data_IF_083361551965
#
_entry.id   IF_083361551965
#
_cell.length_a   1.000
_cell.length_b   1.000
_cell.length_c   1.000
_cell.angle_alpha   90.00
_cell.angle_beta   90.00
_cell.angle_gamma   90.00
#
_symmetry.space_group_name_H-M   'P 1'
#
loop_
_entity.id
_entity.type
_entity.pdbx_description
1 polymer ?
#
# COMPACT_ATOMS: atom_id res chain seq x y z
N UNK A 1 12.02 14.68 -9.58
CA UNK A 1 12.03 14.74 -10.51
C UNK A 1 12.49 14.17 -11.90
N UNK A 2 12.26 12.58 -11.78
CA UNK A 2 12.52 11.94 -13.09
C UNK A 2 11.88 10.71 -12.99
N UNK A 3 10.49 10.60 -12.66
CA UNK A 3 10.06 9.05 -12.27
C UNK A 3 9.84 8.86 -13.64
N UNK A 4 9.48 9.27 -15.05
CA UNK A 4 9.05 9.27 -16.19
C UNK A 4 10.79 8.88 -17.08
N UNK A 5 11.88 8.40 -16.84
CA UNK A 5 13.56 8.06 -17.15
C UNK A 5 13.00 6.75 -17.55
N UNK A 6 12.19 6.22 -18.51
CA UNK A 6 12.16 5.13 -19.01
C UNK A 6 14.06 3.98 -19.16
N UNK A 7 14.80 4.98 -19.00
CA UNK A 7 16.18 3.65 -18.77
C UNK A 7 16.13 3.65 -17.31
N UNK A 8 16.19 4.02 -16.39
CA UNK A 8 15.74 4.08 -14.82
C UNK A 8 15.17 3.21 -14.70
N UNK A 9 13.59 2.45 -15.45
CA UNK A 9 12.46 1.82 -15.32
C UNK A 9 13.13 0.47 -16.47
N UNK A 10 13.99 0.66 -17.32
CA UNK A 10 14.39 -0.75 -18.05
C UNK A 10 15.95 -1.26 -16.99
N UNK A 11 16.27 0.06 -16.54
CA UNK A 11 18.00 -0.70 -15.79
C UNK A 11 17.36 -1.58 -14.62
N UNK A 12 15.84 -0.85 -13.99
CA UNK A 12 15.40 -1.58 -12.94
C UNK A 12 15.08 -2.72 -12.87
N UNK A 13 14.05 -2.70 -14.10
CA UNK A 13 13.93 -4.24 -14.16
C UNK A 13 14.59 -5.40 -14.95
N UNK A 14 16.16 -4.85 -15.27
CA UNK A 14 17.00 -5.67 -15.84
C UNK A 14 18.00 -6.06 -14.38
N UNK A 15 18.27 -5.33 -12.95
CA UNK A 15 18.52 -5.34 -12.46
C UNK A 15 17.32 -6.71 -11.35
N UNK A 16 16.50 -5.93 -11.65
CA UNK A 16 15.37 -7.46 -10.17
C UNK A 16 15.25 -8.70 -11.23
N UNK A 17 15.24 -8.65 -12.81
CA UNK A 17 15.48 -9.75 -13.38
C UNK A 17 16.84 -10.98 -12.96
N UNK A 18 18.01 -9.97 -12.88
CA UNK A 18 19.29 -10.58 -12.79
C UNK A 18 19.40 -11.34 -11.40
N UNK A 19 18.48 -10.51 -10.69
CA UNK A 19 18.45 -10.60 -8.86
C UNK A 19 17.89 -12.11 -8.75
N UNK A 20 16.36 -11.95 -9.50
CA UNK A 20 15.40 -12.72 -9.68
C UNK A 20 16.07 -14.53 -9.97
N UNK A 21 16.89 -14.36 -10.90
CA UNK A 21 17.73 -15.37 -11.29
C UNK A 21 18.81 -15.78 -10.49
N UNK A 22 19.69 -15.28 -10.42
CA UNK A 22 20.77 -15.66 -8.97
C UNK A 22 19.63 -16.47 -7.71
N UNK A 23 18.55 -16.23 -7.60
CA UNK A 23 17.82 -16.56 -7.10
C UNK A 23 17.00 -18.06 -6.93
N UNK A 24 16.80 -17.38 -8.23
CA UNK A 24 16.77 -19.02 -8.95
C UNK A 24 17.52 -20.18 -9.05
N UNK A 25 18.36 -19.87 -9.06
CA UNK A 25 19.81 -20.66 -8.74
C UNK A 25 20.07 -21.18 -7.78
N UNK A 26 19.56 -20.66 -6.54
CA UNK A 26 19.31 -20.82 -5.35
C UNK A 26 18.40 -21.45 -4.70
N UNK A 27 17.37 -21.57 -5.13
CA UNK A 27 16.31 -22.47 -5.44
C UNK A 27 15.60 -23.32 -5.93
N UNK A 28 16.53 -24.33 -6.83
CA UNK A 28 16.27 -24.66 -7.71
C UNK A 28 14.57 -25.44 -8.10
N UNK A 29 14.38 -25.64 -7.08
CA UNK A 29 12.67 -26.75 -7.22
C UNK A 29 11.52 -25.50 -6.85
N UNK A 30 12.19 -24.17 -6.38
CA UNK A 30 10.84 -23.11 -6.64
C UNK A 30 10.80 -23.17 -8.78
N UNK A 31 9.98 -23.73 -8.54
CA UNK A 31 9.27 -23.59 -10.41
C UNK A 31 8.80 -22.07 -10.55
N UNK A 32 8.19 -21.43 -9.92
CA UNK A 32 7.36 -19.89 -9.81
C UNK A 32 8.20 -19.12 -9.46
N UNK A 33 9.55 -19.39 -8.92
CA UNK A 33 10.52 -18.01 -8.76
C UNK A 33 11.11 -18.16 -10.38
N UNK A 34 11.38 -19.35 -11.23
CA UNK A 34 11.93 -19.43 -12.06
C UNK A 34 11.36 -19.11 -13.26
N UNK A 35 9.75 -19.24 -12.90
CA UNK A 35 8.72 -18.69 -13.95
C UNK A 35 8.88 -17.57 -13.73
N UNK A 36 8.64 -16.71 -12.83
CA UNK A 36 9.10 -15.19 -13.06
C UNK A 36 10.72 -14.09 -12.80
N UNK A 37 11.62 -14.98 -12.92
CA UNK A 37 12.91 -14.78 -13.05
C UNK A 37 12.85 -14.69 -14.81
N UNK A 38 12.58 -15.57 -15.52
CA UNK A 38 12.56 -15.98 -16.59
C UNK A 38 11.23 -15.33 -17.87
N UNK A 39 10.57 -14.54 -17.06
CA UNK A 39 9.70 -13.81 -17.62
C UNK A 39 8.21 -14.69 -18.35
N UNK A 40 7.92 -16.17 -17.71
CA UNK A 40 7.22 -17.25 -18.23
C UNK A 40 7.98 -18.05 -19.38
N UNK A 41 9.32 -18.12 -19.16
CA UNK A 41 9.68 -19.21 -20.53
C UNK A 41 10.27 -20.17 -19.91
N UNK A 42 10.43 -20.01 -18.53
CA UNK A 42 10.64 -21.41 -17.66
C UNK A 42 10.04 -21.79 -16.74
N UNK A 43 10.24 -22.74 -16.02
CA UNK A 43 9.47 -22.71 -14.66
C UNK A 43 7.49 -22.81 -14.78
N UNK A 44 7.07 -23.27 -13.70
CA UNK A 44 5.83 -23.00 -13.49
C UNK A 44 4.99 -21.83 -13.08
N UNK A 45 3.89 -20.80 -13.52
CA UNK A 45 3.17 -19.71 -13.27
C UNK A 45 3.05 -20.20 -11.72
N UNK A 46 3.07 -19.70 -11.13
CA UNK A 46 2.39 -19.62 -9.69
C UNK A 46 1.08 -19.93 -9.33
N UNK A 47 0.35 -21.21 -8.84
CA UNK A 47 -0.82 -21.39 -8.48
C UNK A 47 -1.26 -20.45 -7.34
N UNK A 48 -1.03 -19.76 -6.29
CA UNK A 48 -1.38 -18.54 -5.65
C UNK A 48 -1.73 -17.96 -6.32
N UNK A 49 -2.66 -16.74 -6.09
CA UNK A 49 -2.90 -15.01 -6.71
C UNK A 49 -2.62 -14.31 -5.15
N UNK A 50 -3.15 -14.91 -4.08
CA UNK A 50 -3.12 -13.99 -2.72
C UNK A 50 -2.02 -14.85 -2.25
N UNK A 51 -0.80 -14.01 -1.29
CA UNK A 51 0.25 -14.33 -0.53
C UNK A 51 0.11 -13.65 0.85
N UNK A 52 0.64 -14.38 2.15
CA UNK A 52 1.24 -13.40 3.11
C UNK A 52 2.15 -13.73 3.29
N UNK A 53 3.51 -13.13 3.65
CA UNK A 53 4.64 -12.82 4.15
C UNK A 53 4.56 -12.24 5.54
N UNK A 54 4.49 -12.86 6.96
CA UNK A 54 3.45 -12.49 7.86
C UNK A 54 4.82 -12.06 8.58
N UNK A 55 5.72 -13.08 8.40
CA UNK A 55 7.50 -12.64 9.06
C UNK A 55 8.08 -11.08 8.19
N UNK A 56 7.80 -11.05 7.57
CA UNK A 56 8.21 -9.53 6.95
C UNK A 56 7.21 -9.04 6.68
N UNK A 57 5.88 -8.91 7.33
CA UNK A 57 5.19 -8.02 7.31
C UNK A 57 3.97 -7.89 5.32
N UNK A 58 4.03 -8.40 4.82
CA UNK A 58 4.13 -7.84 3.52
C UNK A 58 2.55 -8.94 2.88
N UNK A 59 1.98 -8.47 2.60
CA UNK A 59 0.19 -9.01 2.16
C UNK A 59 0.30 -8.57 0.49
N UNK A 60 -0.29 -9.38 -0.32
CA UNK A 60 0.03 -9.88 -1.42
C UNK A 60 -1.09 -9.98 -1.96
N UNK A 61 -2.47 -9.24 -2.18
CA UNK A 61 -3.81 -9.59 -2.59
C UNK A 61 -3.64 -9.88 -4.25
N UNK A 62 -3.83 -9.97 -5.52
CA UNK A 62 -3.75 -10.21 -6.83
C UNK A 62 -5.25 -10.99 -7.44
N UNK A 63 -5.33 -10.54 -8.46
CA UNK A 63 -6.27 -11.60 -9.16
C UNK A 63 -5.46 -12.25 -10.53
N UNK A 64 -4.30 -12.35 -10.83
CA UNK A 64 -3.46 -12.64 -12.03
C UNK A 64 -1.83 -12.66 -12.10
N UNK A 65 -1.29 -13.06 -12.83
CA UNK A 65 0.08 -13.00 -12.97
C UNK A 65 0.73 -12.17 -14.34
N UNK A 66 -0.32 -11.88 -15.10
CA UNK A 66 -0.31 -11.40 -16.15
C UNK A 66 -0.35 -9.95 -15.95
N UNK A 67 0.63 -8.79 -16.92
CA UNK A 67 0.56 -7.66 -17.13
C UNK A 67 -0.97 -6.74 -16.84
N UNK A 68 -2.01 -6.69 -16.67
CA UNK A 68 -3.47 -6.67 -16.70
C UNK A 68 -3.86 -7.26 -15.75
N UNK A 69 -3.51 -7.62 -14.54
CA UNK A 69 -3.89 -8.28 -13.24
C UNK A 69 -3.93 -7.20 -12.25
N UNK A 70 -4.38 -6.74 -11.66
CA UNK A 70 -4.69 -6.07 -10.45
C UNK A 70 -3.78 -6.79 -9.47
N UNK A 71 -3.43 -6.17 -8.75
CA UNK A 71 -2.56 -5.95 -7.14
C UNK A 71 -2.58 -5.28 -6.20
N UNK A 72 -2.69 -5.81 -4.98
CA UNK A 72 -2.20 -4.41 -4.19
C UNK A 72 -1.06 -5.21 -2.97
N UNK A 73 -0.22 -4.73 -3.20
CA UNK A 73 0.59 -4.49 -1.82
C UNK A 73 0.34 -4.15 -0.21
N UNK A 74 0.06 -4.78 0.59
CA UNK A 74 -0.06 -3.90 2.01
C UNK A 74 1.43 -4.37 2.39
N UNK A 75 1.44 -3.38 3.37
CA UNK A 75 2.79 -3.55 4.39
C UNK A 75 2.23 -3.28 5.74
N UNK A 76 2.34 -4.12 6.54
CA UNK A 76 2.18 -4.02 8.11
C UNK A 76 2.85 -5.23 8.80
N UNK A 77 3.75 -4.73 9.28
CA UNK A 77 5.31 -5.55 10.05
C UNK A 77 5.29 -5.04 11.39
N UNK A 78 6.00 -6.42 12.32
CA UNK A 78 5.89 -6.34 13.20
C UNK A 78 7.78 -5.69 13.49
N UNK A 79 7.65 -4.87 14.08
CA UNK A 79 9.51 -3.95 13.83
C UNK A 79 9.63 -3.28 15.22
N UNK A 80 9.60 -4.15 16.53
CA UNK A 80 9.89 -3.74 18.02
C UNK A 80 11.37 -2.96 18.40
N UNK A 81 12.13 -3.38 17.56
CA UNK A 81 13.45 -2.88 17.31
C UNK A 81 13.58 -1.34 16.51
N UNK A 82 12.95 -1.08 16.22
CA UNK A 82 13.18 0.19 15.29
C UNK A 82 14.29 -0.14 14.18
N UNK A 83 14.68 -1.29 13.71
CA UNK A 83 15.60 -1.29 12.54
C UNK A 83 15.11 -0.35 11.67
N UNK A 84 16.88 -0.32 10.92
CA UNK A 84 17.45 0.21 9.77
C UNK A 84 16.07 -0.28 8.60
N UNK A 85 15.92 0.90 7.65
CA UNK A 85 15.25 0.75 6.78
C UNK A 85 13.76 0.55 6.87
N UNK A 86 13.48 1.11 7.96
CA UNK A 86 11.83 0.75 8.37
C UNK A 86 11.52 2.30 8.84
N UNK A 87 10.09 2.80 8.15
CA UNK A 87 9.44 3.73 8.10
C UNK A 87 7.94 3.72 9.01
N UNK A 88 7.69 4.73 9.76
CA UNK A 88 6.57 4.73 10.33
C UNK A 88 5.18 4.70 9.38
N UNK A 89 4.98 3.42 8.95
CA UNK A 89 4.00 3.21 7.53
C UNK A 89 2.83 2.34 7.47
N UNK A 90 3.31 1.47 8.67
CA UNK A 90 2.15 0.50 8.68
C UNK A 90 0.92 0.43 8.16
N UNK A 91 0.26 -0.64 7.64
CA UNK A 91 -1.03 -0.18 6.98
C UNK A 91 -1.15 0.29 5.71
N UNK A 92 0.58 0.95 5.20
CA UNK A 92 0.25 1.45 4.20
C UNK A 92 0.35 0.52 2.57
N UNK A 93 -0.31 0.67 1.61
CA UNK A 93 -0.36 -0.21 0.60
C UNK A 93 0.02 0.78 -0.55
N UNK A 94 0.51 -0.10 -1.86
CA UNK A 94 0.50 0.26 -3.13
C UNK A 94 -0.85 -0.60 -3.79
N UNK A 95 -1.29 0.15 -4.77
CA UNK A 95 -2.58 -0.26 -6.04
C UNK A 95 -1.43 -0.31 -7.44
N UNK A 96 -1.56 -1.27 -8.18
CA UNK A 96 -1.12 -1.96 -9.52
C UNK A 96 -2.13 -2.71 -10.07
N UNK A 97 -2.58 -2.00 -11.30
CA UNK A 97 -3.29 -2.82 -12.51
C UNK A 97 -2.59 -1.71 -14.40
N UNK A 98 -2.69 -2.93 -14.67
CA UNK A 98 -2.20 -2.82 -16.17
C UNK A 98 -0.53 -2.17 -16.33
N UNK A 99 0.14 -2.63 -15.46
CA UNK A 99 1.41 -1.97 -15.07
C UNK A 99 1.51 -0.68 -14.63
N UNK A 100 0.54 -0.14 -14.13
CA UNK A 100 0.31 1.13 -13.68
C UNK A 100 0.41 1.04 -11.84
N UNK A 101 0.99 2.00 -11.27
CA UNK A 101 0.82 2.24 -9.93
C UNK A 101 0.20 3.66 -9.10
N UNK A 102 -1.28 2.97 -9.13
CA UNK A 102 -2.31 3.76 -8.61
C UNK A 102 -2.50 4.92 -7.28
N UNK A 103 -1.22 4.06 -6.19
CA UNK A 103 -1.16 4.55 -5.28
C UNK A 103 0.04 4.32 -4.53
N UNK A 104 1.27 5.26 -5.43
CA UNK A 104 2.71 4.74 -4.59
C UNK A 104 2.86 5.54 -3.26
N UNK A 105 4.01 4.68 -2.73
CA UNK A 105 4.47 4.81 -1.63
C UNK A 105 5.41 6.31 -1.69
N UNK A 106 5.74 6.89 -0.92
CA UNK A 106 6.28 8.14 -1.42
C UNK A 106 7.81 7.93 -0.59
N UNK A 107 8.10 6.94 -0.31
CA UNK A 107 9.52 6.45 0.18
C UNK A 107 10.52 7.09 1.22
N UNK A 108 11.81 7.59 1.33
CA UNK A 108 12.31 8.15 1.63
C UNK A 108 13.24 9.35 0.99
N UNK A 109 13.15 9.39 -0.10
CA UNK A 109 13.67 10.19 -0.84
C UNK A 109 14.97 10.48 -0.95
N UNK A 110 15.60 10.28 0.16
CA UNK A 110 17.39 10.19 0.33
C UNK A 110 17.83 9.80 1.54
N UNK A 111 18.73 9.16 1.68
CA UNK A 111 19.51 8.74 3.20
C UNK A 111 20.28 9.88 3.70
N UNK A 112 20.25 11.38 3.16
CA UNK A 112 20.72 11.87 3.84
C UNK A 112 19.81 12.85 4.77
N UNK A 113 20.60 13.28 5.92
CA UNK A 113 19.74 13.56 6.95
C UNK A 113 18.72 15.06 6.35
N UNK A 114 17.32 15.44 6.65
CA UNK A 114 17.26 16.33 6.25
C UNK A 114 15.80 16.48 6.18
N UNK A 115 15.32 17.87 6.11
CA UNK A 115 13.79 18.32 6.01
C UNK A 115 12.95 17.15 4.92
N UNK A 116 13.75 16.97 3.99
CA UNK A 116 13.04 16.15 2.38
C UNK A 116 12.97 14.72 3.17
N UNK A 117 14.04 14.21 3.58
CA UNK A 117 13.73 12.68 4.08
C UNK A 117 12.81 13.02 5.46
N UNK A 118 13.23 13.60 6.21
CA UNK A 118 11.75 13.72 7.37
C UNK A 118 10.32 13.68 6.48
N UNK A 119 10.26 14.93 5.75
CA UNK A 119 8.83 14.85 5.27
C UNK A 119 8.07 13.81 4.84
N UNK A 120 9.08 12.75 3.57
CA UNK A 120 8.84 11.81 2.73
C UNK A 120 8.94 10.42 3.77
N UNK A 121 9.64 10.10 5.07
CA UNK A 121 9.53 9.57 5.27
C UNK A 121 8.41 9.18 6.44
N UNK A 122 7.78 10.02 6.74
CA UNK A 122 6.59 10.62 7.65
C UNK A 122 5.26 9.49 7.53
N UNK A 123 4.73 9.25 8.36
CA UNK A 123 3.18 8.59 8.23
C UNK A 123 2.04 9.09 7.41
N UNK A 124 2.13 10.33 7.52
CA UNK A 124 1.18 11.38 6.87
C UNK A 124 1.49 11.08 5.21
N UNK A 125 2.78 10.96 4.66
CA UNK A 125 2.79 10.70 3.31
C UNK A 125 2.97 9.35 3.12
N UNK A 126 2.39 8.30 3.55
CA UNK A 126 1.78 7.02 3.27
C UNK A 126 0.10 6.79 2.84
N UNK A 127 0.28 5.76 2.73
CA UNK A 127 -1.29 5.46 2.48
C UNK A 127 -1.74 4.70 4.07
N UNK A 128 -1.82 5.29 4.75
CA UNK A 128 -2.38 5.17 6.03
C UNK A 128 -2.90 5.59 6.93
N UNK A 129 -3.82 5.35 8.02
CA UNK A 129 -4.45 6.44 8.96
C UNK A 129 -3.35 7.06 9.68
N UNK A 130 -3.20 8.66 9.91
CA UNK A 130 -2.50 9.67 11.28
C UNK A 130 -4.08 10.27 12.25
N UNK A 131 -3.74 10.59 13.27
CA UNK A 131 -4.25 10.94 14.03
C UNK A 131 -3.92 12.36 14.32
N UNK A 132 -5.27 13.02 14.42
CA UNK A 132 -5.06 14.85 14.53
C UNK A 132 -4.70 14.64 16.12
N UNK A 133 -3.65 15.95 16.26
CA UNK A 133 -3.36 16.12 18.05
C UNK A 133 -4.65 16.69 18.67
N UNK A 134 -4.74 16.57 19.70
CA UNK A 134 -5.54 17.09 20.05
C UNK A 134 -5.42 18.34 20.96
N UNK A 135 -4.38 19.00 20.71
CA UNK A 135 -4.13 20.28 20.75
C UNK A 135 -4.83 21.40 20.14
N UNK A 136 -5.48 22.03 21.14
CA UNK A 136 -6.56 22.99 20.42
C UNK A 136 -5.46 23.91 19.32
N UNK A 137 -5.74 24.37 18.23
CA UNK A 137 -5.51 25.48 17.76
C UNK A 137 -4.38 24.43 16.49
N UNK A 138 -3.50 23.57 16.62
CA UNK A 138 -2.73 22.88 15.67
C UNK A 138 -2.91 21.40 15.49
N UNK A 139 -3.57 21.64 14.04
CA UNK A 139 -3.84 20.01 13.53
C UNK A 139 -2.64 19.81 13.02
N UNK A 140 -1.44 19.06 13.94
CA UNK A 140 -0.38 18.32 13.47
C UNK A 140 -1.13 16.83 13.81
N UNK A 141 -1.07 16.43 11.70
CA UNK A 141 -1.51 14.68 12.06
C UNK A 141 -0.46 14.46 12.89
N UNK A 142 -0.42 13.47 13.66
CA UNK A 142 0.89 12.65 14.68
C UNK A 142 0.41 11.23 13.49
N UNK A 143 1.96 10.55 13.82
CA UNK A 143 2.34 9.15 12.70
C UNK A 143 2.66 8.15 13.73
N UNK A 144 2.95 7.37 13.08
CA UNK A 144 3.22 5.87 14.26
C UNK A 144 4.52 6.50 14.88
N UNK A 145 4.50 5.94 15.75
CA UNK A 145 6.13 5.71 16.76
C UNK A 145 6.93 5.28 16.23
N UNK A 146 8.21 5.15 16.65
CA UNK A 146 9.44 4.43 16.51
C UNK A 146 9.31 2.53 16.18
N UNK A 147 8.80 2.33 17.24
CA UNK A 147 8.62 0.72 17.36
C UNK A 147 7.24 0.31 16.29
N UNK A 148 6.88 -0.24 15.46
CA UNK A 148 6.46 -1.24 14.66
C UNK A 148 5.33 -2.48 14.71
N UNK A 149 3.89 -2.02 15.52
CA UNK A 149 3.50 -3.16 15.72
C UNK A 149 2.27 -3.91 15.13
N UNK A 150 2.94 -4.00 14.05
CA UNK A 150 2.32 -4.21 13.03
C UNK A 150 1.73 -6.30 12.97
N UNK A 151 0.78 -6.35 12.62
CA UNK A 151 -0.03 -7.86 12.65
C UNK A 151 -0.90 -8.72 11.59
N UNK A 152 -0.88 -9.33 11.23
CA UNK A 152 -2.09 -9.67 10.54
C UNK A 152 -3.13 -10.57 11.36
N UNK A 153 -4.04 -10.13 11.23
CA UNK A 153 -5.54 -10.62 11.70
C UNK A 153 -5.94 -12.06 11.21
N UNK A 154 -5.90 -11.99 10.03
CA UNK A 154 -6.93 -12.88 9.07
C UNK A 154 -6.41 -12.45 8.11
N UNK A 155 -6.34 -13.90 7.03
CA UNK A 155 -6.59 -13.48 5.76
C UNK A 155 -7.11 -15.35 5.58
N UNK A 156 -8.29 -14.24 4.24
CA UNK A 156 -9.15 -15.69 4.10
C UNK A 156 -9.64 -15.48 2.82
N UNK A 157 -9.72 -16.43 1.47
CA UNK A 157 -10.28 -16.42 0.81
C UNK A 157 -12.24 -17.23 0.59
N UNK A 158 -12.87 -16.62 0.42
CA UNK A 158 -14.49 -16.92 0.26
C UNK A 158 -14.88 -15.91 -0.75
N UNK A 159 -16.01 -17.28 -1.90
CA UNK A 159 -16.88 -16.69 -2.51
C UNK A 159 -16.10 -15.75 -4.01
N UNK A 160 -14.38 -16.25 -4.11
CA UNK A 160 -13.70 -15.23 -5.16
C UNK A 160 -13.74 -13.41 -4.33
N UNK A 161 -13.58 -13.63 -2.78
CA UNK A 161 -13.22 -12.35 -1.91
C UNK A 161 -12.02 -12.86 -1.39
N UNK A 162 -10.87 -12.26 -1.40
CA UNK A 162 -10.03 -12.15 -0.14
C UNK A 162 -10.44 -10.93 0.65
N UNK A 163 -10.20 -11.67 1.84
CA UNK A 163 -10.52 -10.83 3.13
C UNK A 163 -9.39 -10.38 4.13
N UNK A 164 -8.40 -9.75 3.77
CA UNK A 164 -7.29 -9.16 4.66
C UNK A 164 -7.85 -8.71 5.97
N UNK A 165 -7.38 -9.17 7.23
CA UNK A 165 -7.42 -7.65 8.35
C UNK A 165 -5.79 -7.80 8.95
N UNK A 166 -5.46 -7.16 9.44
CA UNK A 166 -4.07 -6.28 9.57
C UNK A 166 -4.73 -5.18 10.99
N UNK A 167 -4.06 -5.34 11.97
CA UNK A 167 -3.87 -4.10 13.00
C UNK A 167 -2.18 -3.84 13.15
N UNK A 168 -2.50 -2.25 13.59
CA UNK A 168 -1.04 -1.96 13.79
C UNK A 168 -1.25 -0.61 14.99
N UNK A 169 -0.25 -0.72 16.08
CA UNK A 169 -0.20 0.26 16.57
C UNK A 169 0.00 1.70 15.77
N UNK A 170 -1.07 2.74 16.04
CA UNK A 170 -0.54 4.06 15.02
C UNK A 170 -0.22 4.80 16.17
N UNK A 171 -0.64 5.50 17.35
CA UNK A 171 0.06 6.14 18.49
C UNK A 171 -0.89 5.50 20.01
N UNK A 172 -0.03 6.04 20.80
CA UNK A 172 0.07 5.80 22.64
C UNK A 172 -1.21 4.58 22.13
N UNK A 173 -1.90 4.05 22.62
CA UNK A 173 -2.99 3.58 22.94
C UNK A 173 -3.91 3.14 21.41
N UNK A 174 -3.85 3.86 20.64
CA UNK A 174 -4.70 3.74 19.62
C UNK A 174 -4.36 2.78 18.81
N UNK A 175 -5.04 1.84 18.48
CA UNK A 175 -4.81 0.94 17.39
C UNK A 175 -5.93 0.68 15.94
N UNK A 176 -5.17 1.23 14.78
CA UNK A 176 -5.24 1.15 13.41
C UNK A 176 -5.62 -0.34 12.95
N UNK A 177 -6.75 -0.62 12.64
CA UNK A 177 -7.16 -1.98 12.27
C UNK A 177 -7.85 -1.48 10.27
N UNK A 178 -6.94 -1.96 9.59
CA UNK A 178 -7.70 -2.10 8.31
C UNK A 178 -7.80 -3.65 7.49
N UNK A 179 -9.30 -3.54 7.06
CA UNK A 179 -9.94 -4.33 6.35
C UNK A 179 -9.69 -4.05 4.72
N UNK A 180 -9.58 -5.12 4.41
CA UNK A 180 -9.58 -5.10 2.72
C UNK A 180 -10.13 -6.36 2.33
N UNK A 181 -11.18 -5.97 1.69
CA UNK A 181 -11.78 -7.26 0.91
C UNK A 181 -11.81 -6.93 -0.67
N UNK A 182 -11.00 -7.86 -1.23
CA UNK A 182 -10.50 -7.69 -2.84
C UNK A 182 -11.53 -8.89 -3.07
N UNK A 183 -12.59 -8.06 -4.35
CA UNK A 183 -13.11 -9.25 -5.02
C UNK A 183 -12.72 -9.32 -6.24
N UNK A 184 -11.46 -9.89 -6.73
CA UNK A 184 -11.03 -10.97 -7.48
C UNK A 184 -11.49 -10.97 -8.87
N UNK A 185 -12.93 -11.45 -9.44
CA UNK A 185 -13.28 -11.46 -10.24
C UNK A 185 -13.84 -10.17 -10.54
N UNK A 186 -13.94 -9.10 -10.17
CA UNK A 186 -14.42 -7.81 -10.37
C UNK A 186 -13.22 -6.89 -10.69
N UNK A 187 -12.22 -7.35 -9.90
CA UNK A 187 -11.25 -6.17 -10.15
C UNK A 187 -11.70 -5.04 -9.29
N UNK A 188 -11.78 -4.55 -7.97
CA UNK A 188 -12.07 -3.83 -6.87
C UNK A 188 -12.13 -3.79 -5.74
N UNK A 189 -11.29 -3.29 -5.04
CA UNK A 189 -11.37 -3.58 -3.12
C UNK A 189 -12.21 -2.39 -2.47
N UNK A 190 -12.94 -2.93 -1.58
CA UNK A 190 -13.16 -1.88 -0.42
C UNK A 190 -12.39 -2.63 0.68
N UNK A 191 -11.86 -1.10 1.32
CA UNK A 191 -11.02 -0.76 2.18
C UNK A 191 -11.81 -0.23 3.73
N UNK A 192 -12.04 -0.92 4.74
CA UNK A 192 -12.48 -0.18 5.66
C UNK A 192 -11.04 -0.52 7.03
N UNK A 193 -11.36 1.21 7.61
CA UNK A 193 -10.31 1.66 8.39
C UNK A 193 -11.33 1.95 9.63
N UNK A 194 -10.35 1.31 10.72
CA UNK A 194 -11.17 1.48 11.96
C UNK A 194 -9.85 2.02 13.19
N UNK A 195 -10.26 2.89 13.50
CA UNK A 195 -9.21 3.66 14.75
C UNK A 195 -10.15 3.25 16.26
N UNK A 196 -9.07 2.53 16.89
CA UNK A 196 -9.52 2.20 18.50
C UNK A 196 -8.90 2.00 19.63
N UNK A 197 -9.48 2.26 20.61
CA UNK A 197 -8.44 2.36 22.02
C UNK A 197 -9.10 3.24 23.20
N UNK A 198 -8.15 2.88 24.43
CA UNK A 198 -8.83 4.06 25.00
C UNK A 198 -9.24 5.80 24.68
N UNK A 199 -7.71 5.91 24.09
CA UNK A 199 -7.60 7.35 23.83
C UNK A 199 -8.31 8.42 22.68
N UNK A 200 -9.24 6.76 21.97
CA UNK A 200 -10.34 7.18 21.01
C UNK A 200 -11.07 8.32 21.14
N UNK A 201 -11.97 8.48 22.31
CA UNK A 201 -12.74 9.78 22.51
C UNK A 201 -12.75 10.92 21.98
N UNK A 202 -13.27 11.45 21.25
CA UNK A 202 -13.05 13.09 21.31
C UNK A 202 -11.71 13.06 20.27
N UNK A 203 -10.76 12.02 19.94
CA UNK A 203 -9.95 11.98 18.69
C UNK A 203 -9.81 11.85 17.06
N UNK A 204 -9.64 13.00 16.43
CA UNK A 204 -9.98 12.71 14.70
C UNK A 204 -8.89 12.07 14.05
N UNK A 205 -9.12 11.17 13.03
CA UNK A 205 -8.10 10.55 12.57
C UNK A 205 -8.16 11.31 10.87
N UNK A 206 -7.44 10.92 10.56
CA UNK A 206 -7.58 11.16 8.80
C UNK A 206 -7.10 10.06 8.28
N UNK A 207 -7.67 9.44 7.36
CA UNK A 207 -6.84 8.09 6.05
C UNK A 207 -6.52 9.18 4.89
N UNK A 208 -5.36 8.59 5.15
CA UNK A 208 -4.08 9.25 3.65
C UNK A 208 -4.24 8.65 2.49
N UNK A 209 -4.67 8.78 1.70
CA UNK A 209 -4.50 8.60 0.15
C UNK A 209 -3.72 9.39 -0.88
N UNK A 210 -2.33 8.94 -1.40
CA UNK A 210 -1.50 9.69 -2.26
C UNK A 210 -1.84 8.59 -3.70
N UNK A 211 -2.97 9.30 -4.50
CA UNK A 211 -3.09 9.29 -5.66
C UNK A 211 -2.01 9.39 -6.75
N UNK A 212 -1.60 8.63 -7.39
CA UNK A 212 -0.43 8.98 -8.70
C UNK A 212 -1.72 10.01 -10.11
N UNK A 213 -0.73 10.73 -10.14
CA UNK A 213 -1.51 11.64 -11.27
C UNK A 213 -0.81 11.57 -12.63
N UNK A 214 -1.26 11.72 -13.62
CA UNK A 214 -0.26 11.91 -14.58
C UNK A 214 0.13 13.59 -14.96
N UNK A 215 0.99 13.68 -15.60
CA UNK A 215 1.51 15.17 -15.40
C UNK A 215 0.76 16.53 -15.76
N UNK A 216 -0.06 15.85 -16.66
CA UNK A 216 -1.06 16.89 -17.22
C UNK A 216 -2.66 16.26 -17.14
N UNK A 217 -2.71 15.54 -16.08
CA UNK A 217 -4.26 15.29 -15.26
C UNK A 217 -3.86 15.46 -14.06
N UNK A 218 -3.94 16.15 -12.88
CA UNK A 218 -4.15 16.26 -11.79
C UNK A 218 -5.51 15.25 -11.62
N UNK A 219 -4.87 14.69 -9.76
CA UNK A 219 -5.98 13.98 -9.48
C UNK A 219 -7.19 14.86 -9.04
N UNK A 220 -8.12 14.48 -8.78
CA UNK A 220 -9.59 15.82 -8.79
C UNK A 220 -9.95 15.47 -7.77
N UNK A 221 -10.34 15.63 -6.56
CA UNK A 221 -10.91 15.56 -5.27
C UNK A 221 -12.32 16.89 -5.20
N UNK A 222 -13.08 16.22 -6.05
CA UNK A 222 -14.30 17.24 -5.98
C UNK A 222 -14.82 17.40 -4.79
N UNK A 223 -14.89 18.67 -4.23
CA UNK A 223 -16.31 18.64 -2.91
C UNK A 223 -17.12 18.87 -2.93
N UNK A 224 -17.39 19.02 -4.51
CA UNK A 224 -19.08 19.25 -4.98
C UNK A 224 -19.54 17.96 -5.58
N UNK A 225 -19.13 16.96 -5.53
CA UNK A 225 -19.67 15.19 -5.43
C UNK A 225 -19.62 14.84 -4.01
N UNK A 226 -20.83 15.75 -3.34
CA UNK A 226 -21.06 14.99 -1.75
C UNK A 226 -22.24 14.84 -2.32
N UNK A 227 -22.63 12.95 -1.90
CA UNK A 227 -23.53 12.39 -1.95
C UNK A 227 -24.09 12.53 -0.61
N UNK A 228 -25.40 12.93 -0.22
CA UNK A 228 -26.14 12.23 1.21
C UNK A 228 -26.90 11.00 0.83
N UNK A 229 -26.35 9.70 1.96
CA UNK A 229 -27.68 8.38 1.76
C UNK A 229 -27.25 8.71 3.20
N UNK A 230 -29.28 8.89 3.63
CA UNK A 230 -29.85 8.63 5.23
C UNK A 230 -28.81 9.70 5.77
N UNK A 231 -28.48 11.12 5.66
CA UNK A 231 -27.76 11.65 6.25
C UNK A 231 -26.09 11.68 6.70
N UNK A 232 -25.73 10.77 5.97
CA UNK A 232 -24.11 10.33 5.91
C UNK A 232 -23.92 10.99 4.67
N UNK A 233 -22.51 11.34 4.35
CA UNK A 233 -21.99 12.35 3.63
C UNK A 233 -21.09 11.15 2.97
N UNK A 234 -20.93 11.28 1.42
CA UNK A 234 -20.50 10.89 1.29
C UNK A 234 -19.02 11.42 0.27
N UNK A 235 -18.07 11.06 -0.39
CA UNK A 235 -16.84 12.09 -0.86
C UNK A 235 -16.38 10.92 -2.48
N UNK A 236 -16.46 11.34 -3.22
CA UNK A 236 -15.96 10.81 -4.47
C UNK A 236 -14.21 11.29 -4.87
N UNK A 237 -13.33 10.99 -5.08
CA UNK A 237 -12.16 11.27 -5.59
C UNK A 237 -11.82 10.23 -6.69
N UNK A 238 -11.16 10.90 -7.93
CA UNK A 238 -10.93 10.18 -9.14
C UNK A 238 -10.00 10.24 -9.75
N UNK A 239 -9.03 9.61 -10.63
CA UNK A 239 -7.79 10.28 -11.30
C UNK A 239 -8.11 9.74 -12.58
N UNK A 240 -7.71 10.67 -13.54
CA UNK A 240 -7.59 10.48 -15.04
C UNK A 240 -6.40 10.39 -15.27
N UNK A 241 -6.16 8.79 -15.76
CA UNK A 241 -4.65 8.24 -16.31
C UNK A 241 -4.61 8.43 -17.64
N UNK A 242 -5.88 8.10 -18.81
CA UNK A 242 -6.19 8.58 -20.27
C UNK A 242 -8.07 8.50 -20.15
N UNK A 243 -8.26 8.81 -21.36
CA UNK A 243 -9.75 9.12 -21.51
C UNK A 243 -10.90 7.58 -21.14
N UNK A 244 -9.87 6.28 -20.94
CA UNK A 244 -10.56 5.17 -20.42
C UNK A 244 -10.40 4.36 -19.57
N UNK A 245 -9.43 5.42 -18.79
CA UNK A 245 -9.41 4.55 -17.35
C UNK A 245 -9.27 5.69 -15.85
N UNK A 246 -11.28 5.57 -16.05
CA UNK A 246 -11.36 6.51 -14.78
C UNK A 246 -11.41 5.16 -13.70
N UNK A 247 -10.59 5.85 -11.84
CA UNK A 247 -10.54 5.04 -10.64
C UNK A 247 -12.18 5.27 -10.55
#
# INVERSE_FOLDING_TARGET
>A
DNFNDTRSASYAKSTLLNRLKEYSAMYPDDNGLLWVATEGKSGSKPSYTTKAYSTSGYYMLRNGWDKDATMMILKNNYNPTNQWHCQPDNGTFGLYRKERNFFPDAGVFTYNTGAARTKYASTVNHNTMTIMSKTIGVAKPTGQGGVMEGKMIKLTTKNNVDILVTENQQSDDITHRRTVFFVNNRTFFVIVDEGYGASTLGTKTNINFHLLSDKDTPSVFDKNLQTSVNSNKYYQAYTNFDSNNIL
#
